data_IF_930823513129
#
_entry.id   IF_930823513129
#
_cell.length_a   1.000
_cell.length_b   1.000
_cell.length_c   1.000
_cell.angle_alpha   90.00
_cell.angle_beta   90.00
_cell.angle_gamma   90.00
#
_symmetry.space_group_name_H-M   'P 1'
#
loop_
_entity.id
_entity.type
_entity.pdbx_description
1 polymer ?
#
# COMPACT_ATOMS: atom_id res chain seq x y z
N UNK A 1 -19.26 9.99 -38.74
CA UNK A 1 -17.92 10.99 -37.97
C UNK A 1 -17.90 12.29 -38.12
N UNK A 2 -18.00 13.47 -36.74
CA UNK A 2 -18.45 14.87 -37.38
C UNK A 2 -16.57 15.46 -37.61
N UNK A 3 -16.42 16.61 -38.19
CA UNK A 3 -15.52 17.23 -37.71
C UNK A 3 -14.76 17.67 -36.75
N UNK A 4 -15.16 17.01 -35.75
CA UNK A 4 -15.05 17.64 -34.47
C UNK A 4 -14.22 16.32 -34.01
N UNK A 5 -14.63 14.91 -34.61
CA UNK A 5 -14.05 13.76 -34.59
C UNK A 5 -12.75 13.51 -35.29
N UNK A 6 -12.69 14.20 -36.78
CA UNK A 6 -11.27 14.16 -37.20
C UNK A 6 -10.36 15.08 -36.95
N UNK A 7 -10.71 16.27 -36.40
CA UNK A 7 -9.20 16.91 -35.34
C UNK A 7 -8.97 16.17 -34.34
N UNK A 8 -9.82 15.50 -33.79
CA UNK A 8 -9.08 14.67 -32.40
C UNK A 8 -8.10 13.48 -32.88
N UNK A 9 -8.50 12.75 -33.70
CA UNK A 9 -7.46 11.70 -34.43
C UNK A 9 -6.26 12.43 -35.34
N UNK A 10 -6.22 13.50 -36.04
CA UNK A 10 -5.48 14.22 -36.79
C UNK A 10 -4.63 14.86 -35.70
N UNK A 11 -4.72 15.11 -34.77
CA UNK A 11 -4.24 15.81 -33.68
C UNK A 11 -3.07 14.95 -32.30
N UNK A 12 -3.12 14.43 -32.57
CA UNK A 12 -2.13 12.82 -31.80
C UNK A 12 -1.22 12.52 -32.65
N UNK A 13 -0.02 13.77 -32.94
CA UNK A 13 1.53 12.96 -33.19
C UNK A 13 2.32 12.10 -32.51
N UNK A 14 2.80 11.17 -33.68
CA UNK A 14 3.24 9.83 -33.38
C UNK A 14 4.08 9.48 -32.08
N UNK A 15 3.51 9.78 -30.76
CA UNK A 15 4.05 9.61 -29.58
C UNK A 15 4.78 8.15 -29.31
N UNK A 16 5.79 8.36 -29.94
CA UNK A 16 6.59 7.26 -29.99
C UNK A 16 6.53 6.18 -28.85
N UNK A 17 5.86 5.11 -29.16
CA UNK A 17 5.62 4.12 -28.12
C UNK A 17 6.73 3.78 -27.53
N UNK A 18 6.69 3.44 -25.87
CA UNK A 18 8.21 2.77 -25.49
C UNK A 18 8.73 1.36 -26.22
N UNK A 19 10.12 1.16 -26.21
CA UNK A 19 10.30 -0.18 -27.26
C UNK A 19 10.28 -1.47 -26.84
N UNK A 20 9.81 -2.45 -27.36
CA UNK A 20 9.85 -3.40 -26.55
C UNK A 20 10.94 -3.57 -26.14
N UNK A 21 10.52 -4.15 -24.50
CA UNK A 21 11.10 -4.44 -23.49
C UNK A 21 11.88 -5.90 -23.75
N UNK A 22 12.84 -6.57 -23.54
CA UNK A 22 13.75 -7.67 -23.82
C UNK A 22 12.93 -8.56 -22.83
N UNK A 23 12.42 -9.69 -23.51
CA UNK A 23 11.62 -10.97 -22.34
C UNK A 23 12.29 -11.74 -22.29
N UNK A 24 13.72 -11.88 -22.45
CA UNK A 24 14.70 -13.01 -22.21
C UNK A 24 16.43 -12.83 -22.37
N UNK A 25 16.87 -13.63 -21.53
CA UNK A 25 17.91 -13.44 -20.65
C UNK A 25 18.83 -14.76 -20.40
N UNK A 26 20.29 -14.87 -21.04
CA UNK A 26 21.07 -15.59 -20.26
C UNK A 26 21.38 -15.16 -19.11
N UNK A 27 21.62 -16.25 -18.14
CA UNK A 27 21.95 -15.88 -16.29
C UNK A 27 23.36 -14.90 -16.70
N UNK A 28 24.55 -14.81 -17.29
CA UNK A 28 25.67 -13.90 -17.77
C UNK A 28 24.87 -12.44 -18.35
N UNK A 29 24.30 -12.17 -19.05
CA UNK A 29 23.64 -11.22 -19.12
C UNK A 29 22.57 -10.26 -18.50
N UNK A 30 21.70 -11.02 -17.83
CA UNK A 30 21.04 -10.97 -17.22
C UNK A 30 22.17 -9.77 -15.35
N UNK A 31 22.62 -10.53 -14.88
CA UNK A 31 23.91 -10.28 -14.00
C UNK A 31 24.49 -9.30 -14.63
N UNK A 32 24.95 -9.25 -15.67
CA UNK A 32 25.74 -7.85 -16.36
C UNK A 32 25.38 -6.94 -16.96
N UNK A 33 23.33 -6.89 -16.75
CA UNK A 33 22.64 -5.92 -17.05
C UNK A 33 22.22 -4.79 -15.80
N UNK A 34 22.29 -3.63 -16.39
CA UNK A 34 22.05 -2.37 -15.51
C UNK A 34 20.65 -2.14 -15.16
N UNK A 35 20.08 -2.26 -14.58
CA UNK A 35 18.58 -2.05 -14.09
C UNK A 35 18.67 -0.10 -13.73
N UNK A 36 18.06 0.47 -14.23
CA UNK A 36 17.21 1.31 -13.03
C UNK A 36 16.63 1.39 -12.48
N UNK A 37 16.48 1.93 -10.86
CA UNK A 37 15.87 2.11 -9.60
C UNK A 37 14.77 1.95 -9.86
N UNK A 38 13.43 1.02 -9.49
CA UNK A 38 12.28 1.48 -9.46
C UNK A 38 11.99 2.87 -9.68
N UNK A 39 10.54 3.20 -10.09
CA UNK A 39 9.88 4.57 -10.29
C UNK A 39 9.25 4.52 -9.47
N UNK A 40 9.29 5.15 -7.86
CA UNK A 40 8.30 5.91 -7.16
C UNK A 40 7.15 6.91 -7.50
N UNK A 41 5.70 6.51 -7.05
CA UNK A 41 5.08 7.31 -7.95
C UNK A 41 4.94 7.75 -5.86
N UNK A 42 4.73 7.03 -5.10
CA UNK A 42 4.72 7.12 -3.56
C UNK A 42 5.58 6.53 -2.95
N UNK A 43 7.07 7.20 -2.77
CA UNK A 43 8.34 6.35 -2.02
C UNK A 43 7.74 5.68 -0.77
N UNK A 44 8.35 4.45 -0.65
CA UNK A 44 7.57 3.41 0.21
C UNK A 44 6.10 2.98 0.38
N UNK A 45 5.51 3.52 -0.44
CA UNK A 45 3.37 3.15 -0.29
C UNK A 45 3.03 2.38 -2.14
N UNK A 46 3.97 3.12 -3.23
CA UNK A 46 3.13 2.95 -4.23
C UNK A 46 4.78 2.93 -5.03
N UNK A 47 5.24 1.88 -6.03
CA UNK A 47 5.95 1.74 -6.87
C UNK A 47 5.74 1.59 -8.06
N UNK A 48 6.58 1.89 -9.20
CA UNK A 48 5.89 1.14 -10.35
C UNK A 48 5.63 -0.24 -10.56
N UNK A 49 4.46 -0.65 -11.34
CA UNK A 49 4.02 -1.84 -11.41
C UNK A 49 2.83 -1.83 -11.21
N UNK A 50 1.61 -3.00 -10.43
CA UNK A 50 1.07 -2.98 -10.22
C UNK A 50 0.29 -2.78 -9.18
N UNK A 51 -0.88 -2.28 -8.30
CA UNK A 51 -0.72 -2.36 -7.00
C UNK A 51 -2.74 -2.22 -6.41
N UNK A 52 -2.98 -3.18 -6.17
CA UNK A 52 -4.21 -4.14 -5.70
C UNK A 52 -4.51 -2.93 -4.60
N UNK A 53 -5.55 -1.63 -4.41
CA UNK A 53 -5.79 -0.93 -2.94
C UNK A 53 -7.76 -1.75 -2.99
N UNK A 54 -7.30 -2.01 -1.56
CA UNK A 54 -8.39 -2.88 -1.09
C UNK A 54 -8.61 -2.30 0.36
N UNK A 55 -10.13 -2.31 0.36
CA UNK A 55 -10.69 -2.35 1.91
C UNK A 55 -12.26 -2.04 2.01
N UNK A 56 -12.69 -1.49 3.03
CA UNK A 56 -14.41 -2.20 3.19
C UNK A 56 -14.91 -0.86 2.16
N UNK A 57 -16.22 -0.99 1.84
CA UNK A 57 -17.02 0.15 1.19
C UNK A 57 -16.95 1.20 2.32
N UNK A 58 -17.00 2.83 1.98
CA UNK A 58 -16.91 3.69 2.45
C UNK A 58 -15.81 4.21 3.48
N UNK A 59 -14.65 3.15 3.29
CA UNK A 59 -13.29 3.18 4.49
C UNK A 59 -12.76 4.49 3.99
N UNK A 60 -13.04 5.24 3.05
CA UNK A 60 -12.39 6.37 2.54
C UNK A 60 -10.76 6.27 1.43
N UNK A 61 -10.73 4.84 0.70
CA UNK A 61 -10.07 3.97 -0.56
C UNK A 61 -10.25 5.47 -1.57
N UNK A 62 -11.17 5.90 -2.15
CA UNK A 62 -11.37 7.21 -2.75
C UNK A 62 -10.54 8.20 -2.48
N UNK A 63 -10.60 8.80 -1.03
CA UNK A 63 -10.26 9.59 -0.48
C UNK A 63 -8.49 9.68 -0.72
N UNK A 64 -8.24 8.63 -0.46
CA UNK A 64 -6.87 8.09 -0.60
C UNK A 64 -6.20 8.44 -1.96
N UNK A 65 -7.08 7.87 -2.79
CA UNK A 65 -5.94 7.67 -3.55
C UNK A 65 -6.18 8.53 -4.26
N UNK A 66 -7.41 9.21 -4.56
CA UNK A 66 -7.09 10.93 -5.03
C UNK A 66 -6.40 11.79 -4.73
N UNK A 67 -6.28 11.62 -3.53
CA UNK A 67 -5.08 12.50 -2.63
C UNK A 67 -3.90 11.89 -3.02
N UNK A 68 -3.60 10.75 -3.46
CA UNK A 68 -1.93 10.00 -4.35
C UNK A 68 -1.89 11.08 -5.28
N UNK A 69 -2.96 10.91 -6.16
CA UNK A 69 -3.41 11.66 -7.37
C UNK A 69 -2.73 13.12 -7.35
N UNK A 70 -3.53 13.38 -6.73
CA UNK A 70 -2.84 15.45 -6.09
C UNK A 70 -1.42 15.28 -5.85
N UNK A 71 -1.11 14.71 -4.89
CA UNK A 71 0.56 14.80 -4.31
C UNK A 71 1.57 14.33 -5.67
N UNK A 72 1.16 13.21 -6.70
CA UNK A 72 1.67 13.06 -7.49
C UNK A 72 2.09 14.18 -8.43
N UNK A 73 0.78 15.02 -9.32
CA UNK A 73 0.36 15.60 -10.10
C UNK A 73 1.43 17.33 -9.69
N UNK A 74 1.17 17.37 -7.91
CA UNK A 74 1.83 18.72 -7.81
C UNK A 74 3.18 18.81 -6.98
N UNK A 75 3.96 17.52 -7.13
CA UNK A 75 5.20 17.01 -6.63
C UNK A 75 4.84 17.41 -5.11
N UNK A 76 3.57 17.23 -4.11
CA UNK A 76 3.49 17.84 -2.95
C UNK A 76 3.53 17.01 -2.10
N UNK A 77 3.04 16.06 -0.74
CA UNK A 77 3.31 15.14 0.32
C UNK A 77 2.22 14.55 0.20
N UNK A 78 2.50 12.97 -0.34
CA UNK A 78 1.26 12.14 -0.10
C UNK A 78 1.23 11.62 1.64
N UNK A 79 0.00 11.23 1.99
CA UNK A 79 -0.21 11.24 3.20
C UNK A 79 0.12 11.77 4.27
N UNK A 80 0.56 13.35 3.92
CA UNK A 80 0.35 14.30 4.41
C UNK A 80 2.44 14.36 4.88
N UNK A 81 3.12 13.50 4.60
CA UNK A 81 4.57 13.33 5.00
C UNK A 81 5.36 13.36 3.85
N UNK A 82 4.74 11.99 3.16
CA UNK A 82 5.38 11.44 2.28
C UNK A 82 5.89 12.47 0.69
N UNK A 83 6.94 13.17 0.63
CA UNK A 83 7.55 13.99 -0.74
C UNK A 83 7.06 13.17 -1.19
N UNK A 84 6.62 13.54 -2.65
CA UNK A 84 6.76 12.88 -3.98
C UNK A 84 7.22 13.45 -4.82
N UNK A 85 7.86 12.84 -5.97
CA UNK A 85 8.46 13.81 -7.36
C UNK A 85 6.93 13.95 -7.59
N UNK A 86 7.14 15.53 -8.90
CA UNK A 86 5.94 15.54 -9.82
C UNK A 86 6.14 14.70 -11.05
N UNK A 87 5.24 14.58 -11.36
CA UNK A 87 4.53 13.66 -12.69
C UNK A 87 3.23 13.51 -13.09
N UNK A 88 3.19 13.16 -14.20
CA UNK A 88 1.19 13.20 -14.78
C UNK A 88 0.86 12.18 -13.84
N UNK A 89 -0.27 12.33 -13.50
CA UNK A 89 -1.15 11.23 -12.75
C UNK A 89 -2.51 11.28 -13.69
N UNK A 90 -3.38 9.96 -13.93
CA UNK A 90 -4.41 10.01 -14.36
C UNK A 90 -5.10 9.47 -13.39
N UNK A 91 -6.26 10.04 -13.32
CA UNK A 91 -7.81 9.43 -12.12
C UNK A 91 -8.64 8.86 -12.71
N UNK A 92 -8.94 7.75 -12.76
CA UNK A 92 -10.13 7.17 -13.55
C UNK A 92 -11.48 6.92 -12.54
N UNK A 93 -11.97 8.19 -12.16
CA UNK A 93 -13.55 8.08 -11.07
C UNK A 93 -14.92 7.42 -11.92
N UNK A 94 -15.06 5.87 -11.36
CA UNK A 94 -16.08 5.78 -12.25
C UNK A 94 -17.81 5.33 -11.77
N UNK A 95 -17.31 6.22 -10.51
CA UNK A 95 -18.20 6.52 -9.56
C UNK A 95 -19.03 7.55 -9.08
N UNK A 96 -18.08 8.73 -9.33
CA UNK A 96 -18.27 10.11 -8.73
C UNK A 96 -18.65 10.79 -9.78
N UNK A 97 -19.72 11.66 -9.93
CA UNK A 97 -20.03 12.75 -10.64
C UNK A 97 -19.27 13.83 -10.79
N UNK A 98 -18.68 14.42 -11.83
CA UNK A 98 -18.09 15.67 -11.84
C UNK A 98 -18.25 16.77 -10.78
N UNK A 99 -19.52 17.00 -10.23
CA UNK A 99 -19.76 17.72 -9.13
C UNK A 99 -19.57 17.45 -7.78
N UNK A 100 -19.01 16.20 -7.66
CA UNK A 100 -18.41 15.62 -6.76
C UNK A 100 -17.10 15.44 -6.69
N UNK A 101 -16.39 14.92 -8.00
CA UNK A 101 -15.26 15.26 -8.28
C UNK A 101 -14.70 16.83 -7.96
N UNK A 102 -14.85 17.44 -8.17
CA UNK A 102 -15.10 19.02 -8.29
C UNK A 102 -14.61 19.64 -6.51
N UNK A 103 -15.95 18.86 -5.94
CA UNK A 103 -15.96 19.43 -4.27
C UNK A 103 -14.78 18.51 -3.61
N UNK A 104 -14.75 17.57 -4.19
CA UNK A 104 -13.43 16.70 -3.41
C UNK A 104 -12.00 17.42 -3.71
N UNK A 105 -11.85 17.57 -4.91
CA UNK A 105 -10.58 18.28 -5.44
C UNK A 105 -10.12 19.70 -4.92
N UNK A 106 -11.67 20.56 -4.63
CA UNK A 106 -11.54 22.03 -3.81
C UNK A 106 -11.33 21.58 -2.47
N UNK A 107 -11.29 20.85 -2.12
CA UNK A 107 -10.93 20.18 -0.32
C UNK A 107 -9.76 19.75 -0.32
N UNK A 108 -9.10 18.62 -1.08
CA UNK A 108 -7.56 18.29 -0.91
C UNK A 108 -6.76 19.71 -1.95
N UNK A 109 -7.16 20.39 -2.60
CA UNK A 109 -6.30 21.53 -2.48
C UNK A 109 -5.97 22.72 -1.73
N UNK A 110 -6.90 22.73 -0.74
CA UNK A 110 -6.77 23.90 0.37
C UNK A 110 -6.72 25.02 -0.21
N UNK A 111 -7.52 25.38 -1.63
CA UNK A 111 -7.53 27.20 -1.93
C UNK A 111 -5.94 26.97 -2.93
N UNK A 112 -5.31 25.76 -2.92
CA UNK A 112 -4.28 25.77 -3.77
C UNK A 112 -4.37 25.86 -5.31
N UNK A 113 -3.33 26.05 -6.40
CA UNK A 113 -3.73 26.28 -7.67
C UNK A 113 -4.04 24.73 -8.04
N UNK A 114 -4.82 24.15 -9.52
CA UNK A 114 -5.37 23.31 -9.50
C UNK A 114 -4.29 22.63 -10.52
N UNK A 115 -3.92 21.09 -10.27
CA UNK A 115 -2.59 20.99 -11.27
C UNK A 115 -2.48 20.59 -12.52
N UNK A 116 -1.61 21.43 -13.70
CA UNK A 116 -1.82 20.82 -14.80
C UNK A 116 -1.81 19.31 -15.08
N UNK A 117 -1.09 18.75 -14.53
CA UNK A 117 -0.35 17.00 -14.63
C UNK A 117 -1.54 16.09 -13.93
N UNK A 118 -2.96 16.83 -13.94
CA UNK A 118 -3.75 15.82 -13.23
C UNK A 118 -4.93 15.52 -14.47
N UNK A 119 -4.68 14.39 -15.16
CA UNK A 119 -6.26 14.38 -15.60
C UNK A 119 -7.15 13.33 -14.72
N UNK A 120 -8.50 14.04 -14.79
CA UNK A 120 -9.54 13.45 -14.33
C UNK A 120 -10.45 12.73 -15.25
N UNK A 121 -10.77 11.60 -15.41
CA UNK A 121 -11.63 10.82 -16.64
C UNK A 121 -12.58 10.35 -16.03
N UNK A 122 -13.99 10.46 -15.88
CA UNK A 122 -15.46 9.94 -15.33
C UNK A 122 -15.52 8.72 -15.91
N UNK A 123 -15.32 8.24 -16.67
CA UNK A 123 -15.86 7.50 -17.96
C UNK A 123 -14.51 6.50 -18.70
N UNK A 124 -14.79 4.84 -18.41
CA UNK A 124 -13.19 4.15 -19.15
C UNK A 124 -14.16 2.58 -19.69
N UNK A 125 -14.00 2.71 -20.78
CA UNK A 125 -14.82 1.17 -21.29
C UNK A 125 -13.94 0.03 -20.30
N UNK A 126 -14.74 -1.02 -20.68
CA UNK A 126 -13.89 -1.87 -20.09
C UNK A 126 -12.59 -2.52 -20.78
N UNK A 127 -11.56 -3.40 -20.06
CA UNK A 127 -10.73 -3.19 -20.08
C UNK A 127 -10.24 -4.26 -21.57
N UNK A 128 -11.17 -5.34 -21.58
CA UNK A 128 -10.99 -6.17 -22.85
C UNK A 128 -11.96 -5.88 -24.10
N UNK A 129 -12.70 -4.05 -24.18
CA UNK A 129 -13.66 -3.50 -24.90
C UNK A 129 -13.00 -2.51 -24.98
N UNK A 130 -11.23 -2.04 -25.06
CA UNK A 130 -11.11 -0.81 -25.46
C UNK A 130 -10.99 0.19 -24.33
N UNK A 131 -10.79 -0.21 -23.04
CA UNK A 131 -10.01 0.46 -21.87
C UNK A 131 -9.02 0.38 -21.70
N UNK A 132 -7.65 -0.66 -22.02
CA UNK A 132 -6.49 -0.54 -22.31
C UNK A 132 -5.66 0.06 -23.53
N UNK A 133 -6.44 0.54 -24.50
CA UNK A 133 -6.20 0.94 -25.46
C UNK A 133 -6.48 2.80 -25.07
N UNK A 134 -7.68 3.01 -24.39
CA UNK A 134 -8.12 4.72 -23.54
C UNK A 134 -6.38 4.77 -22.72
N UNK A 135 -6.41 3.86 -22.05
CA UNK A 135 -4.81 3.96 -21.21
C UNK A 135 -3.55 4.25 -21.37
N UNK A 136 -3.56 3.21 -21.92
CA UNK A 136 -2.08 3.26 -23.33
C UNK A 136 -2.42 4.62 -23.98
N UNK A 137 -3.29 5.03 -24.52
CA UNK A 137 -3.34 6.04 -25.55
C UNK A 137 -2.94 7.28 -24.59
N UNK A 138 -3.32 7.72 -23.60
CA UNK A 138 -2.73 8.63 -22.25
C UNK A 138 -1.83 8.70 -22.10
N UNK A 139 -0.72 7.46 -21.60
CA UNK A 139 0.25 7.01 -21.52
C UNK A 139 1.42 7.62 -22.82
N UNK A 140 1.01 7.07 -23.64
CA UNK A 140 1.51 7.44 -25.04
C UNK A 140 1.49 8.82 -24.91
N UNK A 141 0.91 9.69 -24.84
CA UNK A 141 0.87 11.43 -24.40
C UNK A 141 1.32 11.67 -23.32
N UNK A 142 2.23 11.30 -22.18
CA UNK A 142 2.52 11.91 -21.31
C UNK A 142 3.71 10.84 -21.07
N UNK A 143 4.54 11.00 -21.03
CA UNK A 143 5.98 10.39 -21.08
C UNK A 143 6.34 10.50 -19.38
N UNK A 144 5.77 11.33 -18.81
CA UNK A 144 6.45 11.85 -17.72
C UNK A 144 5.53 11.43 -16.97
N UNK A 145 4.78 10.41 -17.01
CA UNK A 145 3.67 9.66 -16.53
C UNK A 145 4.46 8.98 -14.96
N UNK A 146 3.39 9.15 -13.77
CA UNK A 146 3.85 8.33 -12.71
C UNK A 146 3.04 7.58 -11.74
N UNK A 147 2.05 8.19 -12.28
CA UNK A 147 0.65 7.50 -11.41
C UNK A 147 -0.63 6.97 -12.66
N UNK A 148 -0.85 5.61 -12.64
CA UNK A 148 -2.64 5.89 -13.02
C UNK A 148 -3.11 4.99 -12.32
N UNK A 149 -4.92 5.63 -11.92
CA UNK A 149 -5.30 5.25 -10.92
C UNK A 149 -7.04 4.72 -11.18
N UNK A 150 -7.60 3.74 -11.66
CA UNK A 150 -8.78 2.80 -11.19
C UNK A 150 -9.58 3.16 -10.14
N UNK A 151 -10.65 3.86 -10.25
CA UNK A 151 -11.63 3.73 -9.35
C UNK A 151 -12.88 3.64 -9.45
N UNK A 152 -13.53 2.82 -9.65
CA UNK A 152 -13.55 1.49 -9.31
C UNK A 152 -13.23 0.11 -10.11
N UNK A 153 -12.10 -0.80 -9.86
CA UNK A 153 -11.96 -1.67 -10.55
C UNK A 153 -13.13 -2.74 -11.19
N UNK A 154 -14.39 -2.63 -10.39
CA UNK A 154 -15.45 -3.69 -10.53
C UNK A 154 -16.42 -2.75 -11.50
N UNK A 155 -15.92 -1.35 -12.45
CA UNK A 155 -16.31 -0.93 -13.36
C UNK A 155 -15.77 -1.31 -14.99
N UNK A 156 -14.23 -2.05 -15.01
CA UNK A 156 -13.42 -1.84 -15.84
C UNK A 156 -13.44 -3.38 -16.31
N UNK A 157 -13.93 -4.06 -15.64
CA UNK A 157 -13.47 -5.60 -15.28
C UNK A 157 -14.39 -6.09 -16.37
N UNK A 158 -14.62 -7.32 -16.68
CA UNK A 158 -15.09 -7.81 -17.85
C UNK A 158 -16.26 -8.46 -16.80
N UNK A 159 -18.01 -8.42 -17.03
CA UNK A 159 -18.69 -9.33 -16.32
C UNK A 159 -18.75 -10.74 -16.16
N UNK A 160 -19.28 -11.30 -14.68
CA UNK A 160 -18.75 -12.27 -14.83
C UNK A 160 -19.55 -13.12 -15.29
N UNK A 161 -19.52 -14.39 -16.54
CA UNK A 161 -21.01 -14.74 -17.05
C UNK A 161 -21.15 -16.19 -15.88
N UNK A 162 -22.05 -16.48 -15.93
CA UNK A 162 -22.61 -17.64 -15.13
C UNK A 162 -21.49 -19.19 -15.41
N UNK A 163 -21.26 -19.37 -15.93
CA UNK A 163 -20.33 -20.48 -16.47
C UNK A 163 -18.89 -19.98 -16.69
N UNK A 164 -18.34 -18.56 -16.61
CA UNK A 164 -16.99 -18.24 -15.98
C UNK A 164 -16.79 -18.26 -14.51
N UNK A 165 -15.38 -19.12 -14.05
CA UNK A 165 -14.26 -18.71 -12.64
C UNK A 165 -14.72 -17.43 -12.55
N UNK A 166 -15.34 -16.85 -11.44
CA UNK A 166 -14.24 -15.28 -11.03
C UNK A 166 -13.13 -14.89 -10.85
N UNK A 167 -12.58 -15.97 -10.26
CA UNK A 167 -10.98 -15.88 -9.84
C UNK A 167 -10.39 -15.54 -11.28
N UNK A 168 -10.47 -16.60 -12.30
CA UNK A 168 -9.79 -16.56 -13.85
C UNK A 168 -10.23 -15.22 -14.33
N UNK A 169 -11.75 -14.67 -14.29
CA UNK A 169 -11.69 -12.59 -14.97
C UNK A 169 -10.93 -12.14 -14.24
N UNK A 170 -10.94 -12.09 -12.85
CA UNK A 170 -10.42 -11.02 -12.32
C UNK A 170 -8.80 -11.00 -12.62
N UNK A 171 -8.25 -12.62 -12.56
CA UNK A 171 -7.00 -12.51 -12.76
C UNK A 171 -6.41 -11.99 -14.09
N UNK A 172 -7.31 -12.27 -14.93
CA UNK A 172 -7.58 -12.15 -16.63
C UNK A 172 -6.83 -10.62 -16.77
N UNK A 173 -8.33 -9.59 -15.74
CA UNK A 173 -8.20 -8.24 -16.04
C UNK A 173 -7.44 -7.60 -15.31
N UNK A 174 -6.93 -8.10 -14.23
CA UNK A 174 -5.59 -7.40 -13.66
C UNK A 174 -4.75 -7.87 -14.48
N UNK A 175 -4.30 -8.77 -15.62
CA UNK A 175 -2.99 -8.95 -16.14
C UNK A 175 -2.80 -7.90 -17.13
N UNK A 176 -4.24 -7.69 -17.81
CA UNK A 176 -4.41 -6.50 -18.87
C UNK A 176 -3.64 -5.26 -18.33
N UNK A 177 -3.97 -4.54 -16.66
CA UNK A 177 -3.62 -3.68 -16.08
C UNK A 177 -1.95 -3.83 -16.33
N UNK A 178 -0.94 -5.05 -15.70
CA UNK A 178 -0.01 -5.28 -15.07
C UNK A 178 0.65 -5.29 -16.44
N UNK A 179 0.28 -5.59 -17.37
CA UNK A 179 1.26 -5.92 -19.04
C UNK A 179 1.06 -4.07 -19.37
N UNK A 180 0.58 -3.27 -18.90
CA UNK A 180 0.13 -1.52 -18.95
C UNK A 180 1.22 -1.19 -18.07
N UNK A 181 0.89 -1.79 -17.00
CA UNK A 181 2.39 -1.03 -15.79
C UNK A 181 3.83 -1.14 -16.39
N UNK A 182 4.25 -2.41 -16.72
CA UNK A 182 5.44 -2.97 -16.93
C UNK A 182 5.56 -2.60 -18.33
N UNK A 183 4.82 -2.02 -19.32
CA UNK A 183 4.83 -1.93 -20.61
C UNK A 183 5.51 -0.46 -20.42
N UNK A 184 5.07 0.81 -19.62
CA UNK A 184 5.32 1.76 -19.22
C UNK A 184 6.31 2.40 -18.56
N UNK A 185 6.86 1.71 -17.31
CA UNK A 185 7.18 1.71 -16.17
C UNK A 185 6.58 2.81 -15.68
N UNK A 186 4.91 2.52 -15.39
CA UNK A 186 4.58 3.73 -14.41
C UNK A 186 3.89 2.47 -13.35
N UNK A 187 3.37 3.12 -12.30
CA UNK A 187 2.91 2.70 -11.17
C UNK A 187 0.84 2.80 -11.20
N UNK A 188 0.03 1.63 -11.37
CA UNK A 188 -1.10 1.40 -11.68
C UNK A 188 -1.71 0.67 -10.02
N UNK A 189 -2.58 1.85 -9.78
CA UNK A 189 -3.61 1.23 -8.44
C UNK A 189 -4.73 1.11 -8.83
N UNK A 190 -5.43 0.16 -8.84
CA UNK A 190 -6.40 -0.43 -8.87
C UNK A 190 -7.18 -0.52 -7.61
N UNK A 191 -8.25 0.07 -7.44
CA UNK A 191 -9.12 0.12 -6.09
C UNK A 191 -10.40 -0.81 -6.42
N UNK A 192 -10.44 -1.56 -4.83
CA UNK A 192 -10.90 -2.55 -5.19
C UNK A 192 -12.07 -2.67 -3.62
N UNK A 193 -13.12 -3.02 -3.89
CA UNK A 193 -14.12 -2.74 -1.91
C UNK A 193 -13.90 -4.60 -2.12
N UNK A 194 -13.64 -4.74 -0.83
CA UNK A 194 -13.33 -5.77 -0.04
C UNK A 194 -14.82 -6.53 0.37
N UNK A 195 -15.32 -7.87 0.70
CA UNK A 195 -16.21 -7.80 1.36
C UNK A 195 -16.35 -8.23 2.91
N UNK A 196 -17.46 -7.34 3.73
CA UNK A 196 -17.12 -7.35 5.00
C UNK A 196 -17.07 -8.24 6.36
N UNK A 197 -15.57 -9.48 5.88
CA UNK A 197 -15.62 -10.63 6.73
C UNK A 197 -14.56 -9.75 7.62
N UNK A 198 -14.89 -9.44 8.96
CA UNK A 198 -13.91 -8.96 9.91
C UNK A 198 -12.62 -9.93 10.07
N UNK A 199 -11.65 -10.30 9.26
CA UNK A 199 -10.49 -11.37 9.59
C UNK A 199 -9.90 -10.96 10.72
N UNK A 200 -9.29 -11.93 11.23
CA UNK A 200 -8.29 -11.00 12.37
C UNK A 200 -6.76 -10.89 11.33
N UNK A 201 -6.66 -12.04 10.53
CA UNK A 201 -5.64 -11.17 9.59
C UNK A 201 -6.37 -10.89 8.52
N UNK A 202 -5.11 -9.96 8.37
CA UNK A 202 -5.94 -9.25 6.92
C UNK A 202 -5.81 -9.46 5.71
N UNK A 203 -5.00 -10.52 5.19
CA UNK A 203 -4.36 -11.85 4.14
C UNK A 203 -5.72 -11.87 3.72
N UNK A 204 -6.16 -13.02 4.98
CA UNK A 204 -7.77 -13.35 5.39
C UNK A 204 -8.81 -12.76 4.31
N UNK A 205 -8.83 -11.32 5.11
CA UNK A 205 -9.53 -10.20 4.38
C UNK A 205 -9.85 -10.31 2.74
N UNK A 206 -8.81 -10.77 2.33
CA UNK A 206 -8.17 -10.70 0.64
C UNK A 206 -8.85 -11.65 -0.15
N UNK A 207 -9.15 -13.19 0.99
CA UNK A 207 -9.92 -14.32 0.68
C UNK A 207 -10.54 -14.35 -0.52
N UNK A 208 -11.55 -13.30 -0.73
CA UNK A 208 -12.41 -13.07 -2.00
C UNK A 208 -11.99 -12.46 -3.11
N UNK A 209 -10.72 -12.19 -3.41
CA UNK A 209 -10.04 -11.52 -4.06
C UNK A 209 -8.69 -12.08 -4.74
N UNK A 210 -7.92 -12.93 -4.29
CA UNK A 210 -6.83 -14.07 -4.53
C UNK A 210 -7.00 -13.96 -5.83
N UNK A 211 -7.73 -14.07 -6.83
CA UNK A 211 -6.98 -13.93 -8.37
C UNK A 211 -6.81 -12.34 -8.60
N UNK A 212 -7.25 -11.26 -7.69
CA UNK A 212 -6.70 -10.13 -7.54
C UNK A 212 -4.99 -9.41 -7.09
N UNK A 213 -4.84 -10.49 -5.78
CA UNK A 213 -3.75 -10.41 -5.11
C UNK A 213 -2.73 -11.20 -6.01
N UNK A 214 -2.91 -12.32 -6.72
CA UNK A 214 -1.69 -12.83 -7.38
C UNK A 214 -1.27 -11.94 -8.19
N UNK A 215 -1.90 -11.22 -8.68
CA UNK A 215 -2.11 -10.72 -10.27
C UNK A 215 -1.22 -9.39 -9.82
N UNK A 216 -1.37 -9.16 -8.84
CA UNK A 216 -0.63 -7.36 -8.65
C UNK A 216 0.71 -7.79 -7.65
N UNK A 217 1.27 -6.78 -7.75
CA UNK A 217 3.22 -6.36 -7.78
C UNK A 217 3.16 -6.26 -5.85
N UNK A 218 2.20 -5.48 -5.91
CA UNK A 218 1.39 -5.01 -4.56
C UNK A 218 0.42 -4.73 -4.20
N UNK A 219 -0.04 -5.34 -2.15
CA UNK A 219 -1.32 -5.40 -2.07
C UNK A 219 -1.47 -3.78 -0.55
N UNK A 220 -2.16 -3.05 -0.85
CA UNK A 220 -2.75 -2.08 -0.14
C UNK A 220 -3.77 -2.47 0.54
N UNK A 221 -4.02 -2.09 1.93
CA UNK A 221 -5.52 -2.41 2.34
C UNK A 221 -5.62 -1.30 3.08
N UNK A 222 -6.94 -0.69 3.40
CA UNK A 222 -7.05 0.57 4.13
C UNK A 222 -8.64 -0.22 4.73
N UNK A 223 -8.08 -0.13 6.36
CA UNK A 223 -8.95 -0.71 7.30
C UNK A 223 -9.27 0.69 8.25
N UNK A 224 -10.52 0.72 8.41
CA UNK A 224 -11.10 2.18 9.12
C UNK A 224 -12.07 1.32 10.05
N UNK A 225 -11.90 1.73 11.67
CA UNK A 225 -12.93 1.04 12.23
C UNK A 225 -14.14 2.13 12.21
N UNK A 226 -15.48 1.84 12.07
CA UNK A 226 -16.71 2.76 12.62
C UNK A 226 -16.51 3.58 13.39
N UNK A 227 -16.84 4.85 13.01
CA UNK A 227 -16.92 6.06 13.78
C UNK A 227 -15.87 6.66 14.52
N UNK A 228 -14.70 5.53 13.85
CA UNK A 228 -13.20 6.65 14.39
C UNK A 228 -12.74 7.08 12.85
N UNK A 229 -12.04 8.33 13.63
CA UNK A 229 -11.08 9.22 12.67
C UNK A 229 -9.79 8.47 11.93
N UNK A 230 -9.26 7.15 12.52
CA UNK A 230 -8.12 7.23 12.84
C UNK A 230 -8.27 5.34 11.28
N UNK A 231 -7.37 4.80 10.89
CA UNK A 231 -7.10 4.21 10.20
C UNK A 231 -5.83 3.23 10.05
N UNK A 232 -5.57 2.44 9.60
CA UNK A 232 -4.79 1.58 9.59
C UNK A 232 -4.40 1.37 7.47
N UNK A 233 -3.17 1.14 7.07
CA UNK A 233 -3.04 1.30 6.08
C UNK A 233 -2.01 -0.37 5.90
N UNK A 234 -2.07 -1.13 5.30
CA UNK A 234 -1.35 -2.25 5.51
C UNK A 234 -0.77 -2.72 4.26
N UNK A 235 0.18 -2.80 3.86
CA UNK A 235 1.15 -3.05 2.69
C UNK A 235 1.61 -4.55 2.76
N UNK A 236 1.65 -4.83 1.36
CA UNK A 236 2.74 -6.09 1.24
C UNK A 236 3.01 -5.95 -0.25
N UNK A 237 4.02 -6.57 -0.69
CA UNK A 237 4.51 -6.54 -2.07
C UNK A 237 6.00 -7.37 -2.55
N UNK A 238 5.87 -7.47 -3.73
CA UNK A 238 7.46 -8.38 -4.18
C UNK A 238 8.17 -7.12 -4.01
N UNK A 239 8.35 -6.33 -3.94
CA UNK A 239 9.45 -4.92 -4.26
C UNK A 239 9.33 -3.96 -3.20
N UNK A 240 8.09 -4.69 -2.07
CA UNK A 240 7.69 -3.46 -0.86
C UNK A 240 7.73 -3.98 0.40
N UNK A 241 8.54 -3.80 1.40
CA UNK A 241 8.72 -4.59 2.57
C UNK A 241 7.44 -4.79 3.33
N UNK A 242 6.77 -6.09 3.91
CA UNK A 242 5.83 -5.47 4.73
C UNK A 242 5.41 -4.51 5.85
N UNK A 243 4.72 -4.01 6.17
CA UNK A 243 4.54 -2.77 7.09
C UNK A 243 2.82 -2.27 7.50
N UNK A 244 2.82 -1.75 8.58
CA UNK A 244 1.67 -1.42 8.32
C UNK A 244 1.62 0.10 9.34
N UNK A 245 0.94 1.37 8.20
CA UNK A 245 0.84 2.65 8.53
C UNK A 245 -0.34 3.07 9.63
N UNK A 246 -0.18 3.94 10.64
CA UNK A 246 -1.22 4.37 11.23
C UNK A 246 -1.51 5.71 10.38
N UNK A 247 -3.14 6.16 10.01
CA UNK A 247 -3.46 7.61 9.38
C UNK A 247 -4.50 8.18 10.12
N UNK A 248 -4.68 8.98 10.31
CA UNK A 248 -5.91 9.99 10.59
C UNK A 248 -6.47 10.41 9.35
N UNK A 249 -7.89 10.35 9.59
CA UNK A 249 -8.33 10.90 8.26
C UNK A 249 -8.56 12.53 8.85
N UNK A 250 -8.02 13.56 7.96
CA UNK A 250 -8.38 14.85 8.51
C UNK A 250 -9.81 15.57 7.44
N UNK A 251 -10.81 15.20 7.76
CA UNK A 251 -12.09 15.77 7.70
C UNK A 251 -12.67 17.13 6.90
N UNK A 252 -11.96 17.59 7.03
CA UNK A 252 -11.76 18.71 6.77
C UNK A 252 -11.11 19.47 5.50
N UNK A 253 -9.84 18.40 5.41
CA UNK A 253 -9.09 18.79 4.60
C UNK A 253 -9.33 17.23 3.17
N UNK A 254 -10.34 16.35 3.70
CA UNK A 254 -10.45 15.28 3.14
C UNK A 254 -9.38 14.34 2.53
N UNK A 255 -7.95 14.27 3.45
CA UNK A 255 -7.04 14.11 3.51
C UNK A 255 -6.00 12.98 4.32
N UNK A 256 -6.07 11.63 4.08
CA UNK A 256 -5.26 10.79 4.79
C UNK A 256 -4.21 11.59 5.33
N UNK A 257 -3.48 10.91 6.59
CA UNK A 257 -2.23 11.59 7.08
C UNK A 257 -1.61 10.85 7.92
N UNK A 258 -0.54 10.37 7.63
CA UNK A 258 0.34 9.27 8.54
C UNK A 258 0.66 10.22 10.40
N UNK A 259 0.24 9.51 10.92
CA UNK A 259 0.92 9.24 12.17
C UNK A 259 1.93 8.96 12.46
N UNK A 260 2.39 9.37 13.77
CA UNK A 260 3.74 8.90 14.33
C UNK A 260 3.75 7.92 14.90
N UNK A 261 4.86 6.87 14.50
CA UNK A 261 4.65 5.28 15.35
C UNK A 261 3.89 4.54 14.63
N UNK A 262 3.75 3.01 15.00
CA UNK A 262 3.32 2.18 14.62
C UNK A 262 1.60 1.75 14.81
N UNK A 263 1.10 1.53 13.79
CA UNK A 263 -0.08 1.15 14.01
C UNK A 263 -0.66 0.81 15.07
N UNK A 264 -0.36 -0.04 15.56
CA UNK A 264 -0.81 -0.28 17.34
C UNK A 264 -1.22 0.18 18.01
N UNK A 265 -0.16 1.60 18.09
CA UNK A 265 -0.60 2.76 19.24
C UNK A 265 -1.33 3.46 18.69
N UNK A 266 -2.58 3.35 18.11
CA UNK A 266 -3.92 3.92 17.61
C UNK A 266 -4.96 2.96 17.50
N UNK A 267 -4.56 1.60 16.71
CA UNK A 267 -5.80 0.59 16.47
C UNK A 267 -6.24 0.17 18.12
N UNK A 268 -5.59 0.45 19.77
CA UNK A 268 -5.94 -0.16 20.35
C UNK A 268 -6.73 1.36 21.20
N UNK A 269 -7.58 0.39 22.15
CA UNK A 269 -8.70 1.36 23.16
C UNK A 269 -7.89 2.78 23.71
N UNK A 270 -8.32 3.47 24.00
CA UNK A 270 -7.50 5.37 24.09
C UNK A 270 -6.97 4.98 25.42
N UNK A 271 -6.70 4.17 26.62
CA UNK A 271 -5.91 4.05 27.50
C UNK A 271 -4.97 3.12 27.18
N UNK A 272 -4.74 1.75 26.03
CA UNK A 272 -3.72 1.16 25.60
C UNK A 272 -2.61 1.90 25.04
N UNK A 273 -3.34 2.63 23.68
CA UNK A 273 -2.63 3.65 22.83
C UNK A 273 -2.08 4.72 23.73
N UNK A 274 -2.39 5.34 24.72
CA UNK A 274 -1.82 6.31 25.71
C UNK A 274 -0.38 5.51 26.60
N UNK A 275 -0.93 4.44 26.99
CA UNK A 275 0.26 3.68 27.76
C UNK A 275 1.43 3.67 26.74
N UNK A 276 0.94 3.13 25.31
CA UNK A 276 2.20 2.35 24.71
C UNK A 276 3.35 4.32 23.92
N UNK A 277 2.55 5.04 23.92
CA UNK A 277 3.18 6.24 23.57
C UNK A 277 3.51 6.94 24.40
N UNK A 278 3.17 6.65 26.22
CA UNK A 278 4.12 7.06 27.05
C UNK A 278 5.52 6.37 27.02
N UNK A 279 5.22 5.16 27.21
CA UNK A 279 6.60 3.90 27.05
C UNK A 279 7.44 4.40 26.02
N UNK A 280 7.11 5.01 24.86
CA UNK A 280 8.05 4.93 23.44
C UNK A 280 9.23 6.07 24.05
N UNK A 281 8.09 7.29 24.65
CA UNK A 281 8.78 8.36 25.15
C UNK A 281 9.70 8.24 26.12
N UNK A 282 9.53 7.52 26.99
CA UNK A 282 10.68 7.31 28.33
C UNK A 282 11.21 5.91 27.93
N UNK A 283 11.38 5.47 27.11
CA UNK A 283 12.05 4.10 26.82
C UNK A 283 11.80 3.03 27.96
N UNK A 284 10.89 2.83 28.50
CA UNK A 284 10.20 2.20 29.86
C UNK A 284 9.42 2.49 31.08
N UNK A 285 8.95 2.14 31.72
CA UNK A 285 8.66 2.54 32.71
C UNK A 285 7.30 1.17 33.77
N UNK A 286 7.67 1.29 34.78
CA UNK A 286 6.83 0.69 35.68
C UNK A 286 5.20 0.90 35.63
N UNK A 287 4.24 0.17 36.19
CA UNK A 287 2.59 0.51 36.26
C UNK A 287 2.29 1.80 36.87
N UNK A 288 3.29 2.04 37.92
CA UNK A 288 3.07 3.62 39.11
C UNK A 288 3.19 4.34 37.77
N UNK A 289 4.72 4.60 37.64
CA UNK A 289 5.11 5.79 36.87
C UNK A 289 3.86 6.13 35.47
N UNK A 290 3.27 4.95 34.41
CA UNK A 290 2.72 5.20 33.97
C UNK A 290 1.56 5.42 34.34
N UNK A 291 1.00 5.20 35.51
CA UNK A 291 -0.53 5.63 36.17
C UNK A 291 -0.31 7.39 36.25
N UNK A 292 0.88 7.71 37.01
CA UNK A 292 1.20 8.79 37.51
C UNK A 292 1.48 9.62 36.07
N UNK A 293 1.85 9.31 34.96
CA UNK A 293 2.40 10.23 33.93
C UNK A 293 0.97 10.34 33.20
N UNK A 294 0.37 9.36 32.95
CA UNK A 294 -1.21 8.97 32.19
C UNK A 294 -2.18 10.02 33.21
N UNK A 295 -2.14 10.27 34.14
CA UNK A 295 -3.34 10.88 35.10
C UNK A 295 -4.41 9.45 35.67
N UNK A 296 -4.03 8.84 35.44
CA UNK A 296 -4.69 6.97 35.45
C UNK A 296 -4.57 6.49 37.13
N UNK A 297 -5.72 5.74 37.13
CA UNK A 297 -5.43 4.70 38.26
C UNK A 297 -4.47 3.27 38.43
N UNK A 298 -3.64 3.36 39.20
CA UNK A 298 -2.83 2.63 39.02
C UNK A 298 -3.13 0.99 38.64
N UNK A 299 -4.20 0.24 39.22
CA UNK A 299 -4.95 -0.85 38.95
C UNK A 299 -5.33 -1.10 37.58
N UNK A 300 -5.86 -0.09 37.18
CA UNK A 300 -6.29 0.20 35.87
C UNK A 300 -5.15 -0.20 34.85
N UNK A 301 -4.05 0.60 35.30
CA UNK A 301 -3.05 0.53 34.15
C UNK A 301 -2.08 -0.65 34.53
N UNK A 302 -1.80 -1.03 35.08
CA UNK A 302 -1.43 -2.50 36.03
C UNK A 302 -1.89 -3.53 34.98
N UNK A 303 -2.92 -3.64 35.47
CA UNK A 303 -3.60 -4.76 34.37
C UNK A 303 -3.95 -4.63 33.36
N UNK A 304 -4.01 -3.29 32.62
CA UNK A 304 -4.17 -2.99 31.54
C UNK A 304 -2.46 -3.20 30.48
N UNK A 305 -1.83 -2.93 31.15
CA UNK A 305 -0.16 -3.46 30.80
C UNK A 305 0.21 -4.67 30.92
N UNK A 306 -0.61 -5.95 31.90
CA UNK A 306 -0.49 -7.25 32.16
C UNK A 306 -0.73 -7.82 30.92
N UNK A 307 -2.38 -7.36 30.66
CA UNK A 307 -3.10 -7.69 29.77
C UNK A 307 -2.21 -7.37 27.89
N UNK A 308 -1.33 -6.33 28.05
CA UNK A 308 -0.68 -5.87 26.95
C UNK A 308 0.28 -6.80 26.57
N UNK A 309 0.94 -7.09 27.75
CA UNK A 309 1.67 -7.78 27.73
C UNK A 309 1.66 -9.37 27.00
N UNK A 310 0.62 -9.90 27.71
CA UNK A 310 -0.30 -10.85 27.05
C UNK A 310 -0.46 -10.90 25.73
N UNK A 311 -0.77 -9.91 25.12
CA UNK A 311 -1.59 -9.46 24.13
C UNK A 311 -0.12 -9.37 22.92
N UNK A 312 1.19 -9.28 23.42
CA UNK A 312 2.27 -9.26 22.27
C UNK A 312 2.27 -7.88 21.85
N UNK A 313 1.70 -6.66 22.55
CA UNK A 313 1.93 -5.34 22.52
C UNK A 313 2.74 -4.53 23.39
N UNK A 314 3.29 -4.97 24.48
CA UNK A 314 4.46 -4.60 25.59
C UNK A 314 5.61 -6.20 25.90
N UNK A 315 6.80 -5.50 25.53
CA UNK A 315 7.75 -6.31 26.31
C UNK A 315 7.99 -6.08 27.54
N UNK A 316 8.77 -6.96 28.85
CA UNK A 316 8.88 -6.99 29.86
C UNK A 316 10.39 -6.74 30.08
N UNK A 317 11.37 -5.96 30.82
CA UNK A 317 12.61 -6.36 31.27
C UNK A 317 12.24 -5.53 32.71
N UNK A 318 13.27 -6.02 33.82
CA UNK A 318 13.52 -5.96 35.08
C UNK A 318 12.62 -4.91 35.81
N UNK A 319 10.92 -5.75 35.57
CA UNK A 319 9.92 -5.14 36.62
C UNK A 319 9.20 -3.80 35.74
N UNK A 320 9.57 -3.54 34.69
CA UNK A 320 8.99 -2.41 33.51
C UNK A 320 8.35 -2.89 32.31
N UNK A 321 7.26 -1.93 32.04
CA UNK A 321 7.05 -2.86 30.70
C UNK A 321 7.98 -1.40 29.46
N UNK A 322 8.00 -2.42 28.01
CA UNK A 322 9.04 -1.77 27.16
C UNK A 322 7.88 -1.54 26.00
N UNK A 323 7.97 -0.55 25.11
CA UNK A 323 7.47 -0.73 23.92
C UNK A 323 8.43 -2.13 22.79
N UNK A 324 7.49 -2.41 22.44
CA UNK A 324 7.98 -3.67 21.45
C UNK A 324 8.83 -2.63 19.90
N UNK A 325 9.83 -2.47 19.99
CA UNK A 325 10.30 -2.23 18.79
C UNK A 325 10.50 -3.41 17.99
N UNK A 326 9.97 -3.14 16.51
CA UNK A 326 10.05 -4.58 15.70
C UNK A 326 11.00 -4.88 15.57
N UNK A 327 11.97 -5.92 16.03
CA UNK A 327 12.45 -6.71 15.32
C UNK A 327 12.18 -8.11 15.45
N UNK A 328 11.46 -8.38 14.99
CA UNK A 328 10.78 -9.60 14.77
C UNK A 328 12.14 -10.48 14.73
N UNK A 329 12.32 -11.55 15.32
CA UNK A 329 13.42 -12.30 15.00
C UNK A 329 14.82 -12.08 15.34
N UNK A 330 15.13 -12.34 16.94
CA UNK A 330 16.58 -12.84 17.14
C UNK A 330 16.16 -13.29 18.65
N UNK A 331 15.16 -14.65 18.83
CA UNK A 331 15.72 -14.76 20.26
C UNK A 331 16.65 -16.04 19.37
N UNK A 332 18.18 -16.37 19.48
CA UNK A 332 18.90 -16.99 19.84
C UNK A 332 19.02 -17.18 21.72
N UNK A 333 18.12 -18.55 22.10
CA UNK A 333 18.61 -19.32 23.56
C UNK A 333 19.62 -19.35 23.59
N UNK A 334 20.69 -18.34 24.16
CA UNK A 334 21.73 -18.88 24.76
C UNK A 334 21.06 -19.29 26.43
N UNK A 335 21.22 -20.89 26.83
CA UNK A 335 21.29 -21.39 27.49
C UNK A 335 22.97 -21.88 27.68
N UNK A 336 23.22 -21.34 29.04
CA UNK A 336 24.58 -21.92 29.65
C UNK A 336 25.29 -23.28 29.48
N UNK A 337 25.98 -23.52 29.57
CA UNK A 337 27.05 -25.29 30.05
C UNK A 337 26.80 -25.41 31.13
N UNK A 338 26.45 -26.91 30.96
CA UNK A 338 26.70 -27.91 31.86
C UNK A 338 27.25 -29.24 31.33
N UNK A 339 28.42 -29.66 31.88
CA UNK A 339 28.93 -30.73 30.76
C UNK A 339 28.86 -32.59 30.95
N UNK A 340 29.43 -33.21 30.40
CA UNK A 340 29.25 -34.18 30.85
C UNK A 340 30.57 -34.91 29.63
N UNK A 341 31.69 -35.36 30.63
CA UNK A 341 32.86 -36.09 30.04
C UNK A 341 32.11 -37.14 28.75
N UNK A 342 33.58 -37.29 27.93
CA UNK A 342 34.17 -38.89 27.76
C UNK A 342 33.67 -39.03 26.02
N UNK A 343 33.99 -39.60 25.33
CA UNK A 343 34.74 -40.55 24.81
C UNK A 343 35.17 -40.34 23.46
N UNK A 344 36.44 -41.04 23.37
CA UNK A 344 37.17 -40.88 22.36
C UNK A 344 36.87 -42.10 21.03
N UNK A 345 37.57 -41.39 20.18
CA UNK A 345 37.60 -41.81 18.74
C UNK A 345 37.14 -42.07 17.18
N UNK A 346 37.78 -42.26 16.25
CA UNK A 346 38.05 -42.29 15.02
C UNK A 346 37.43 -41.21 13.94
N UNK A 347 37.80 -40.55 13.21
CA UNK A 347 39.24 -41.40 12.45
C UNK A 347 39.37 -40.17 10.97
N UNK A 348 39.82 -39.47 10.90
CA UNK A 348 40.20 -39.30 9.33
C UNK A 348 40.19 -39.71 8.44
N UNK A 349 39.96 -39.60 6.90
CA UNK A 349 40.57 -39.68 5.58
C UNK A 349 40.25 -38.41 5.02
N UNK A 350 41.71 -38.08 4.80
CA UNK A 350 42.17 -37.30 3.72
C UNK A 350 42.62 -38.34 3.03
N UNK A 351 41.58 -37.64 1.43
CA UNK A 351 42.18 -38.33 0.06
C UNK A 351 41.61 -36.90 -0.83
N UNK A 352 43.15 -36.26 -1.31
CA UNK A 352 43.84 -35.81 -2.65
C UNK A 352 43.29 -36.04 -3.86
N UNK A 353 43.86 -34.99 -4.32
CA UNK A 353 43.18 -34.91 -6.09
C UNK A 353 43.57 -35.80 -6.82
N UNK A 354 42.52 -35.35 -8.06
CA UNK A 354 43.21 -35.47 -8.85
C UNK A 354 41.85 -34.97 -10.38
#
# INVERSE_FOLDING_TARGET
MTASQRAYVEGLGEAASPPPRRTSWTAPELLSAEFPEPRWAVPGVVAEGLTLFCGAPKAGKSWAAFGLAVAVATGGQALGKIVVESGDALYIALEDPPRRLQARLRKLLGGATAPERLTIATECPRLDAGGVDKIAAWLNTHPDARLVVVDVFAKVRSPSSAQANAYDSDYRAMSLLKALADRFCVAIVVVHHTRKTVAEDWLDSVSGTQGLAGAADAVLILRRSRGQADGELHLTGRDIEETVYALAFAADLGAWQLLDGPAIDYSLGDTRAAILRHLREVGGATPKQIADALGLQHNVVKQRCWQMSKDDQLDTADGRYLPITHNLHNRVTEDHPTGYAGYDGYGTPETEEL
#
